data_IF_073086532260
#
_entry.id   IF_073086532260
#
_cell.length_a   1.000
_cell.length_b   1.000
_cell.length_c   1.000
_cell.angle_alpha   90.00
_cell.angle_beta   90.00
_cell.angle_gamma   90.00
#
_symmetry.space_group_name_H-M   'P 1'
#
loop_
_entity.id
_entity.type
_entity.pdbx_description
1 polymer ?
#
# COMPACT_ATOMS: atom_id res chain seq x y z
N UNK A 1 13.77 7.51 -33.93
CA UNK A 1 13.64 5.48 -33.30
C UNK A 1 12.87 5.48 -32.65
N UNK A 2 11.40 4.87 -33.67
CA UNK A 2 10.42 4.66 -33.21
C UNK A 2 10.73 3.25 -32.55
N UNK A 3 10.48 3.65 -30.90
CA UNK A 3 9.95 2.81 -29.76
C UNK A 3 9.38 1.64 -29.97
N UNK A 4 9.47 0.17 -29.93
CA UNK A 4 8.34 -0.57 -30.21
C UNK A 4 7.22 -0.38 -29.13
N UNK A 5 6.26 0.45 -29.08
CA UNK A 5 4.58 0.14 -28.31
C UNK A 5 3.76 -1.19 -28.73
N UNK A 6 4.60 -2.28 -28.24
CA UNK A 6 3.76 -3.45 -27.95
C UNK A 6 2.68 -3.73 -28.63
N UNK A 7 1.74 -4.56 -29.44
CA UNK A 7 0.31 -4.97 -29.58
C UNK A 7 0.03 -5.41 -28.17
N UNK A 8 -0.39 -4.21 -27.46
CA UNK A 8 -1.10 -4.93 -26.07
C UNK A 8 -2.58 -5.97 -27.05
N UNK A 9 -3.05 -7.09 -26.13
CA UNK A 9 -4.18 -7.71 -26.38
C UNK A 9 -4.91 -6.90 -26.57
N UNK A 10 -6.07 -6.56 -27.23
CA UNK A 10 -7.20 -5.96 -27.12
C UNK A 10 -8.11 -5.82 -25.89
N UNK A 11 -7.78 -6.98 -25.15
CA UNK A 11 -8.61 -7.67 -23.76
C UNK A 11 -7.89 -7.25 -22.86
N UNK A 12 -6.60 -7.16 -22.79
CA UNK A 12 -5.85 -6.09 -21.72
C UNK A 12 -5.78 -4.73 -21.69
N UNK A 13 -5.90 -4.06 -22.97
CA UNK A 13 -5.72 -2.67 -22.92
C UNK A 13 -7.59 -2.36 -22.59
N UNK A 14 -8.63 -2.89 -22.84
CA UNK A 14 -10.01 -3.34 -22.73
C UNK A 14 -9.38 -3.22 -20.85
N UNK A 15 -9.10 -4.62 -20.60
CA UNK A 15 -8.94 -4.72 -18.52
C UNK A 15 -8.22 -3.10 -17.94
N UNK A 16 -7.21 -2.86 -18.46
CA UNK A 16 -6.74 -1.76 -18.07
C UNK A 16 -6.72 -0.19 -17.91
N UNK A 17 -7.95 -0.07 -19.22
CA UNK A 17 -8.80 0.92 -19.36
C UNK A 17 -9.88 1.39 -18.00
N UNK A 18 -10.19 -0.40 -17.87
CA UNK A 18 -11.05 -0.64 -16.55
C UNK A 18 -10.76 -0.43 -15.13
N UNK A 19 -9.52 -1.03 -15.41
CA UNK A 19 -9.23 -0.43 -13.81
C UNK A 19 -8.45 0.76 -13.74
N UNK A 20 -7.90 1.86 -14.43
CA UNK A 20 -7.00 2.84 -14.30
C UNK A 20 -8.44 3.65 -14.33
N UNK A 21 -8.72 3.91 -15.63
CA UNK A 21 -9.83 4.97 -15.78
C UNK A 21 -10.97 4.82 -14.92
N UNK A 22 -11.55 3.75 -14.76
CA UNK A 22 -13.02 3.99 -14.40
C UNK A 22 -12.88 3.70 -12.97
N UNK A 23 -11.60 2.65 -12.23
CA UNK A 23 -12.27 2.29 -10.87
C UNK A 23 -11.60 3.22 -9.72
N UNK A 24 -10.09 3.46 -10.35
CA UNK A 24 -9.12 4.40 -9.71
C UNK A 24 -9.29 5.96 -9.50
N UNK A 25 -9.33 6.03 -11.62
CA UNK A 25 -9.66 7.82 -11.50
C UNK A 25 -11.42 8.35 -11.66
N UNK A 26 -11.83 7.53 -11.76
CA UNK A 26 -13.27 8.14 -11.42
C UNK A 26 -14.47 7.51 -10.05
N UNK A 27 -14.17 6.17 -9.90
CA UNK A 27 -14.96 6.03 -8.67
C UNK A 27 -14.11 6.15 -7.43
N UNK A 28 -12.93 5.78 -7.25
CA UNK A 28 -11.86 5.91 -6.20
C UNK A 28 -11.25 7.02 -6.81
N UNK A 29 -11.41 8.38 -7.04
CA UNK A 29 -10.38 9.16 -7.30
C UNK A 29 -9.79 9.94 -6.06
N UNK A 30 -8.44 9.18 -5.85
CA UNK A 30 -7.34 9.23 -4.60
C UNK A 30 -7.19 10.40 -4.29
N UNK A 31 -6.82 11.57 -5.08
CA UNK A 31 -6.89 13.10 -4.31
C UNK A 31 -8.32 13.39 -3.80
N UNK A 32 -9.03 13.29 -4.24
CA UNK A 32 -10.54 13.59 -3.96
C UNK A 32 -10.83 12.91 -2.41
N UNK A 33 -10.50 11.86 -2.74
CA UNK A 33 -10.56 10.48 -1.40
C UNK A 33 -9.72 10.86 -0.36
N UNK A 34 -8.92 11.52 -0.36
CA UNK A 34 -7.50 11.66 0.17
C UNK A 34 -8.18 13.07 1.21
N UNK A 35 -8.22 14.04 0.48
CA UNK A 35 -8.48 14.99 1.28
C UNK A 35 -9.85 15.07 1.66
N UNK A 36 -10.96 14.46 1.45
CA UNK A 36 -11.98 14.13 2.33
C UNK A 36 -11.94 13.26 3.50
N UNK A 37 -10.82 12.69 3.17
CA UNK A 37 -10.13 11.58 5.15
C UNK A 37 -9.17 12.02 5.16
N UNK A 38 -8.10 13.09 4.85
CA UNK A 38 -8.10 14.02 5.78
C UNK A 38 -8.68 14.95 7.04
N UNK A 39 -9.94 15.95 6.07
CA UNK A 39 -10.84 16.40 6.83
C UNK A 39 -11.70 16.10 7.69
N UNK A 40 -11.97 14.41 7.42
CA UNK A 40 -12.98 13.92 8.04
C UNK A 40 -12.26 13.58 9.73
N UNK A 41 -10.65 12.91 9.20
CA UNK A 41 -9.93 12.52 9.87
C UNK A 41 -9.50 14.06 11.36
N UNK A 42 -9.25 15.20 10.99
CA UNK A 42 -9.53 16.43 11.49
C UNK A 42 -10.18 16.33 12.40
N UNK A 43 -11.11 16.52 11.72
CA UNK A 43 -13.19 16.71 12.73
C UNK A 43 -13.25 15.68 13.63
N UNK A 44 -12.69 13.99 13.33
CA UNK A 44 -12.74 13.73 14.57
C UNK A 44 -12.16 13.99 15.75
N UNK A 45 -10.64 13.72 15.41
CA UNK A 45 -9.64 14.41 16.21
C UNK A 45 -10.07 15.58 17.10
N UNK A 46 -10.69 16.56 16.33
CA UNK A 46 -11.18 17.78 17.50
C UNK A 46 -12.36 17.30 18.24
N UNK A 47 -13.26 16.58 17.43
CA UNK A 47 -14.57 15.98 18.32
C UNK A 47 -14.15 14.96 19.93
N UNK A 48 -13.19 14.20 19.14
CA UNK A 48 -12.88 13.29 20.31
C UNK A 48 -11.60 14.22 21.51
N UNK A 49 -10.93 15.27 21.17
CA UNK A 49 -10.27 16.42 21.73
C UNK A 49 -10.82 16.89 22.71
N UNK A 50 -12.02 17.73 22.57
CA UNK A 50 -13.12 17.77 23.19
C UNK A 50 -13.56 17.33 24.20
N UNK A 51 -14.00 16.08 23.46
CA UNK A 51 -14.61 14.80 24.54
C UNK A 51 -13.84 14.60 26.01
N UNK A 52 -12.72 14.32 25.53
CA UNK A 52 -11.15 14.33 26.05
C UNK A 52 -10.84 14.88 27.82
N UNK A 53 -11.49 16.37 26.91
CA UNK A 53 -11.48 17.31 27.94
C UNK A 53 -12.71 17.48 28.95
N UNK A 54 -13.61 16.58 28.74
CA UNK A 54 -14.67 16.26 29.37
C UNK A 54 -14.66 14.37 30.83
N UNK A 55 -13.67 14.12 29.99
CA UNK A 55 -13.85 12.50 30.57
C UNK A 55 -13.34 12.08 30.99
N UNK A 56 -12.69 11.32 31.57
CA UNK A 56 -11.61 10.15 32.56
C UNK A 56 -10.74 9.51 30.95
N UNK A 57 -9.30 10.00 30.39
CA UNK A 57 -9.12 9.32 29.14
C UNK A 57 -8.25 7.94 30.25
N UNK A 58 -8.49 7.39 31.13
CA UNK A 58 -8.22 6.05 31.75
C UNK A 58 -8.14 4.92 30.94
N UNK A 59 -9.36 4.81 30.00
CA UNK A 59 -9.80 3.61 28.87
C UNK A 59 -9.41 3.97 27.96
N UNK A 60 -8.59 4.52 27.56
CA UNK A 60 -7.15 4.62 25.95
C UNK A 60 -6.28 4.31 26.44
N UNK A 61 -6.00 3.39 25.46
CA UNK A 61 -4.84 2.61 25.57
C UNK A 61 -3.87 3.04 24.55
N UNK A 62 -2.73 3.62 24.79
CA UNK A 62 -1.34 3.85 23.90
C UNK A 62 -0.94 3.15 22.94
N UNK A 63 -1.25 1.87 23.21
CA UNK A 63 -0.91 0.70 22.12
C UNK A 63 -1.65 0.69 20.97
N UNK A 64 -2.93 0.94 20.81
CA UNK A 64 -3.61 1.06 20.12
C UNK A 64 -3.13 2.42 19.16
N UNK A 65 -2.84 3.35 19.69
CA UNK A 65 -2.34 4.17 18.57
C UNK A 65 -0.95 4.24 17.94
N UNK A 66 -0.16 3.58 18.77
CA UNK A 66 1.44 3.31 18.20
C UNK A 66 0.79 1.73 17.25
N UNK A 67 0.27 1.21 17.43
CA UNK A 67 -0.14 0.04 16.28
C UNK A 67 -0.71 0.89 14.83
N UNK A 68 -1.86 1.86 14.95
CA UNK A 68 -2.38 2.91 13.96
C UNK A 68 -1.24 3.76 13.36
N UNK A 69 -0.10 3.97 14.02
CA UNK A 69 1.38 4.70 13.49
C UNK A 69 1.53 4.00 12.60
N UNK A 70 2.06 2.49 12.96
CA UNK A 70 3.00 1.73 12.44
C UNK A 70 2.02 1.18 11.17
N UNK A 71 0.67 1.14 10.76
CA UNK A 71 0.23 0.67 9.98
C UNK A 71 0.20 2.14 9.34
N UNK A 72 0.09 3.25 9.44
CA UNK A 72 0.23 4.67 8.51
C UNK A 72 1.46 4.79 7.93
N UNK A 73 2.77 4.26 8.46
CA UNK A 73 3.94 4.33 7.89
C UNK A 73 4.31 3.36 7.22
N UNK A 74 3.51 2.11 7.34
CA UNK A 74 3.74 1.06 6.29
C UNK A 74 2.78 1.47 4.83
N UNK A 75 1.84 2.13 4.76
CA UNK A 75 1.09 2.48 4.13
C UNK A 75 1.15 3.69 3.05
N UNK A 76 2.32 4.62 3.61
CA UNK A 76 3.11 5.61 3.47
C UNK A 76 4.40 4.70 2.08
N UNK A 77 4.99 4.10 2.69
CA UNK A 77 5.95 3.32 1.82
C UNK A 77 5.11 2.43 0.53
N UNK A 78 3.98 1.87 0.58
CA UNK A 78 3.19 0.98 -0.28
C UNK A 78 2.65 1.93 -1.33
N UNK A 79 1.98 3.48 -0.91
CA UNK A 79 1.60 4.68 -1.99
C UNK A 79 3.42 4.64 -2.70
N UNK A 80 4.20 4.96 -2.17
CA UNK A 80 5.32 5.54 -2.89
C UNK A 80 5.76 4.39 -3.88
N UNK A 81 5.58 3.13 -3.29
CA UNK A 81 6.07 2.06 -4.15
C UNK A 81 5.52 1.58 -5.88
N UNK A 82 3.75 1.66 -5.31
CA UNK A 82 2.76 2.06 -6.59
C UNK A 82 2.42 3.18 -6.82
N UNK A 83 3.12 4.32 -7.57
CA UNK A 83 2.94 5.31 -8.35
C UNK A 83 1.88 5.32 -9.04
N UNK A 84 1.18 6.04 -9.81
CA UNK A 84 -0.20 5.98 -10.77
C UNK A 84 0.98 6.67 -11.99
N UNK A 85 2.07 7.42 -11.76
CA UNK A 85 2.61 8.20 -13.06
C UNK A 85 4.09 8.45 -12.53
N UNK A 86 5.03 7.50 -13.19
CA UNK A 86 6.42 8.01 -12.74
C UNK A 86 7.12 8.23 -14.48
N UNK A 87 7.79 9.37 -14.05
CA UNK A 87 8.88 9.80 -14.93
C UNK A 87 10.21 9.29 -15.28
N UNK A 88 10.58 7.85 -14.40
CA UNK A 88 11.87 6.89 -14.63
C UNK A 88 10.90 5.60 -15.30
N UNK A 89 9.79 5.38 -15.17
CA UNK A 89 9.16 4.33 -15.20
C UNK A 89 8.46 3.22 -14.43
N UNK A 90 7.34 3.37 -14.82
CA UNK A 90 6.27 2.51 -13.70
C UNK A 90 6.95 0.83 -13.32
N UNK A 91 7.46 0.07 -14.31
CA UNK A 91 8.56 -0.39 -14.13
C UNK A 91 9.68 -0.54 -13.28
N UNK A 92 10.12 0.69 -13.01
CA UNK A 92 11.41 1.09 -12.40
C UNK A 92 11.55 0.45 -11.45
N UNK A 93 12.60 -0.74 -11.07
CA UNK A 93 12.78 -1.18 -9.92
C UNK A 93 13.25 -1.01 -8.84
N UNK A 94 12.89 -0.38 -7.43
CA UNK A 94 12.65 -0.04 -6.75
C UNK A 94 14.11 -0.27 -6.32
N UNK A 95 14.51 1.13 -5.15
CA UNK A 95 15.80 0.54 -4.28
C UNK A 95 15.56 -0.63 -3.63
N UNK A 96 17.22 -1.27 -3.78
CA UNK A 96 17.44 -2.12 -3.14
C UNK A 96 17.46 -1.67 -1.38
N UNK A 97 17.76 -0.70 -0.64
CA UNK A 97 17.75 0.01 0.44
C UNK A 97 16.25 -0.04 0.87
N UNK A 98 15.05 0.13 0.04
CA UNK A 98 13.79 0.93 -0.37
C UNK A 98 13.21 -0.79 0.22
N UNK A 99 13.65 -1.66 -0.85
CA UNK A 99 13.17 -2.69 -0.43
C UNK A 99 13.63 -4.07 0.34
N UNK A 100 14.58 -3.38 0.99
CA UNK A 100 14.88 -4.23 2.10
C UNK A 100 13.92 -3.65 3.52
N UNK A 101 13.92 -2.33 3.50
CA UNK A 101 13.37 -1.89 4.26
C UNK A 101 12.07 -2.23 4.48
N UNK A 102 11.09 -2.41 3.29
CA UNK A 102 9.59 -2.76 3.01
C UNK A 102 9.63 -4.70 3.60
N UNK A 103 10.58 -4.81 3.03
CA UNK A 103 10.69 -5.94 3.91
C UNK A 103 10.70 -6.56 5.46
N UNK A 104 11.78 -5.66 6.22
CA UNK A 104 11.25 -5.32 7.44
C UNK A 104 10.13 -5.42 7.80
N UNK A 105 9.69 -4.00 7.40
CA UNK A 105 8.51 -3.60 7.70
C UNK A 105 7.18 -4.37 7.60
N UNK A 106 7.53 -5.46 6.26
CA UNK A 106 6.05 -6.16 6.55
C UNK A 106 6.45 -7.38 6.73
N UNK A 107 7.81 -8.25 7.57
CA UNK A 107 7.45 -8.99 8.85
C UNK A 107 7.73 -8.09 9.92
N UNK A 108 7.67 -7.43 10.51
CA UNK A 108 7.09 -6.72 11.80
C UNK A 108 5.39 -6.58 11.52
N UNK A 109 5.43 -5.95 10.63
CA UNK A 109 3.66 -6.42 10.50
C UNK A 109 2.50 -7.61 11.01
N UNK A 110 3.65 -8.51 10.31
CA UNK A 110 2.99 -9.73 10.55
C UNK A 110 3.15 -10.50 11.70
N UNK A 111 4.14 -10.10 12.65
CA UNK A 111 4.90 -10.01 13.85
C UNK A 111 3.68 -9.63 14.59
N UNK A 112 3.50 -8.27 14.39
CA UNK A 112 2.41 -7.55 14.97
C UNK A 112 1.03 -7.97 15.17
N UNK A 113 0.43 -8.61 13.86
CA UNK A 113 -1.15 -9.05 13.40
C UNK A 113 -1.03 -10.73 14.07
N UNK A 114 0.16 -11.44 14.39
CA UNK A 114 0.07 -12.45 15.04
C UNK A 114 0.43 -12.92 16.33
N UNK A 115 1.38 -11.81 17.04
CA UNK A 115 1.86 -11.79 18.56
C UNK A 115 0.85 -11.55 19.90
N UNK A 116 0.44 -10.10 19.50
CA UNK A 116 -0.20 -10.01 20.48
C UNK A 116 -1.20 -10.53 20.86
N UNK A 117 -2.21 -10.79 22.33
CA UNK A 117 -3.05 -11.46 22.52
C UNK A 117 -4.32 -10.67 22.34
N UNK A 118 -4.23 -9.29 22.11
CA UNK A 118 -5.41 -8.73 22.47
C UNK A 118 -6.01 -8.16 20.66
N UNK A 119 -5.06 -8.69 20.22
CA UNK A 119 -5.08 -7.91 19.09
C UNK A 119 -5.39 -9.40 17.34
N UNK A 120 -4.31 -10.81 18.19
CA UNK A 120 -3.83 -11.48 17.39
C UNK A 120 -5.02 -12.61 16.44
N UNK A 121 -4.67 -12.32 15.08
CA UNK A 121 -5.60 -13.18 14.51
C UNK A 121 -5.82 -14.77 14.72
N UNK A 122 -4.69 -15.64 15.60
CA UNK A 122 -4.84 -16.89 16.10
C UNK A 122 -5.64 -16.72 17.48
N UNK A 123 -6.16 -16.03 17.94
CA UNK A 123 -6.60 -15.79 19.64
C UNK A 123 -8.02 -15.35 19.28
N UNK A 124 -7.93 -14.23 17.45
CA UNK A 124 -9.46 -14.09 18.04
C UNK A 124 -10.89 -15.47 17.45
N UNK A 125 -12.20 -14.79 17.89
CA UNK A 125 -13.09 -16.06 18.17
C UNK A 125 -13.44 -16.21 16.17
N UNK A 126 -12.41 -16.02 15.03
CA UNK A 126 -12.53 -16.16 13.72
C UNK A 126 -13.35 -17.82 13.49
N UNK A 127 -13.67 -18.28 12.41
CA UNK A 127 -13.85 -19.77 12.12
C UNK A 127 -13.00 -20.35 11.86
N UNK A 128 -12.67 -21.80 12.46
CA UNK A 128 -11.04 -22.55 11.32
C UNK A 128 -10.85 -22.54 10.49
N UNK A 129 -11.68 -22.46 9.35
CA UNK A 129 -11.43 -22.50 8.25
C UNK A 129 -10.89 -21.15 8.18
N UNK A 130 -11.10 -19.64 8.46
CA UNK A 130 -11.09 -18.75 7.94
C UNK A 130 -9.53 -18.25 8.21
N UNK A 131 -9.03 -18.77 9.77
CA UNK A 131 -8.23 -18.71 10.05
C UNK A 131 -6.66 -19.27 9.87
N UNK A 132 -7.12 -20.76 8.98
CA UNK A 132 -6.53 -21.70 7.92
C UNK A 132 -5.88 -20.21 6.96
N UNK A 133 -6.76 -20.33 6.03
CA UNK A 133 -6.82 -19.71 4.53
C UNK A 133 -6.13 -18.42 5.30
N UNK A 134 -6.11 -17.65 6.08
CA UNK A 134 -5.34 -16.69 6.34
C UNK A 134 -3.50 -17.09 6.55
N UNK A 135 -3.97 -18.07 7.53
CA UNK A 135 -2.29 -18.52 7.83
C UNK A 135 -1.76 -18.76 6.67
N UNK A 136 -2.58 -19.42 5.70
CA UNK A 136 -1.63 -20.10 4.02
C UNK A 136 -1.52 -18.92 3.64
N UNK A 137 -2.01 -17.62 3.53
CA UNK A 137 -1.56 -16.64 2.92
C UNK A 137 -0.32 -15.60 3.64
N UNK A 138 0.06 -15.96 4.60
CA UNK A 138 1.74 -15.55 5.38
C UNK A 138 2.60 -16.61 5.02
N UNK A 139 2.56 -18.02 5.07
CA UNK A 139 3.21 -18.98 4.84
C UNK A 139 3.72 -19.13 3.15
N UNK A 140 2.77 -18.92 2.41
CA UNK A 140 2.77 -19.05 0.93
C UNK A 140 3.95 -18.23 0.37
N UNK A 141 3.90 -16.71 0.55
CA UNK A 141 5.59 -16.53 0.64
C UNK A 141 7.14 -16.49 1.12
N UNK A 142 7.04 -16.94 1.98
CA UNK A 142 8.19 -17.60 2.64
C UNK A 142 8.49 -18.79 2.01
N UNK A 143 7.20 -19.66 1.48
CA UNK A 143 7.59 -20.77 1.19
C UNK A 143 8.31 -21.17 -0.19
N UNK A 144 7.42 -19.70 -0.99
CA UNK A 144 8.22 -19.06 -2.58
C UNK A 144 9.43 -18.96 -2.21
N UNK A 145 9.88 -18.07 -1.27
CA UNK A 145 10.87 -17.64 -1.19
C UNK A 145 12.36 -18.06 -0.75
N UNK A 146 11.92 -19.56 0.36
CA UNK A 146 12.51 -21.06 0.23
C UNK A 146 13.04 -21.42 -1.18
N UNK A 147 11.87 -21.70 -1.82
CA UNK A 147 11.95 -22.79 -3.34
C UNK A 147 12.94 -21.59 -3.82
N UNK A 148 12.85 -20.38 -4.38
CA UNK A 148 14.17 -19.37 -4.75
C UNK A 148 15.41 -19.69 -4.27
N UNK A 149 15.05 -19.71 -2.87
CA UNK A 149 16.68 -19.77 -2.49
C UNK A 149 17.41 -20.80 -2.83
N UNK A 150 16.62 -22.08 -2.85
CA UNK A 150 17.12 -23.39 -3.19
C UNK A 150 17.31 -23.65 -4.38
N UNK A 151 16.77 -23.41 -5.51
CA UNK A 151 16.60 -22.84 -7.12
C UNK A 151 17.78 -22.01 -7.83
N UNK A 152 18.33 -21.10 -6.35
CA UNK A 152 19.76 -20.04 -6.75
C UNK A 152 20.78 -21.24 -6.21
N UNK A 153 20.34 -21.96 -5.32
CA UNK A 153 22.20 -22.09 -4.47
C UNK A 153 22.23 -23.76 -5.56
N UNK A 154 21.42 -24.76 -6.41
CA UNK A 154 21.25 -25.25 -7.39
C UNK A 154 22.10 -24.99 -8.47
N UNK A 155 21.40 -23.86 -9.26
CA UNK A 155 22.17 -22.84 -9.95
C UNK A 155 23.37 -22.29 -9.88
N UNK A 156 23.73 -22.01 -8.83
CA UNK A 156 25.32 -21.75 -8.57
C UNK A 156 26.33 -22.74 -8.76
N UNK A 157 25.50 -24.00 -8.52
CA UNK A 157 26.75 -24.93 -8.51
C UNK A 157 26.93 -25.77 -10.38
N UNK A 158 26.13 -25.14 -11.08
CA UNK A 158 26.12 -24.96 -12.74
C UNK A 158 26.94 -24.43 -12.87
N UNK A 159 26.37 -23.03 -12.45
CA UNK A 159 27.08 -21.74 -12.97
C UNK A 159 28.75 -21.30 -12.71
N UNK A 160 28.70 -21.94 -11.20
CA UNK A 160 30.39 -22.37 -11.22
C UNK A 160 30.81 -23.11 -12.13
N UNK A 161 30.39 -24.46 -13.02
CA UNK A 161 30.92 -25.40 -14.46
C UNK A 161 30.76 -24.44 -15.00
N UNK A 162 30.23 -23.37 -15.23
CA UNK A 162 29.85 -22.23 -16.70
C UNK A 162 30.01 -21.16 -16.59
N UNK A 163 31.39 -20.90 -16.40
CA UNK A 163 31.62 -19.18 -16.01
C UNK A 163 30.93 -18.50 -16.45
N UNK A 164 29.89 -17.95 -15.62
CA UNK A 164 29.05 -16.90 -16.52
C UNK A 164 28.58 -15.69 -15.21
N UNK A 165 28.94 -14.76 -15.49
CA UNK A 165 28.87 -13.88 -14.09
C UNK A 165 27.89 -12.97 -14.41
N UNK A 166 26.28 -13.44 -13.45
CA UNK A 166 25.21 -11.85 -13.30
C UNK A 166 24.78 -12.09 -11.66
N UNK A 167 25.62 -11.97 -10.84
CA UNK A 167 24.81 -13.21 -9.43
C UNK A 167 24.14 -11.31 -8.85
N UNK A 168 24.13 -10.22 -9.77
CA UNK A 168 23.33 -9.37 -8.53
C UNK A 168 22.08 -8.40 -9.08
N UNK A 169 21.54 -8.87 -10.36
CA UNK A 169 20.73 -8.75 -11.05
C UNK A 169 19.45 -9.64 -10.13
N UNK A 170 19.80 -10.69 -10.12
CA UNK A 170 19.11 -11.88 -9.08
C UNK A 170 18.46 -12.26 -8.06
N UNK A 171 19.44 -11.16 -6.85
CA UNK A 171 19.34 -10.34 -5.80
C UNK A 171 18.44 -10.03 -5.89
N UNK A 172 18.34 -8.99 -6.27
CA UNK A 172 17.39 -7.83 -5.97
C UNK A 172 15.94 -8.11 -6.82
N UNK A 173 15.54 -8.88 -7.58
CA UNK A 173 14.88 -9.75 -8.34
C UNK A 173 13.85 -10.54 -7.10
N UNK A 174 14.89 -10.95 -6.21
CA UNK A 174 14.14 -12.20 -5.14
C UNK A 174 13.51 -11.34 -4.00
N UNK A 175 14.33 -10.48 -3.47
CA UNK A 175 13.26 -9.74 -2.49
C UNK A 175 12.40 -8.82 -2.97
N UNK A 176 12.47 -7.94 -4.27
CA UNK A 176 10.72 -7.64 -4.70
C UNK A 176 9.72 -8.22 -4.78
N UNK A 177 10.19 -9.91 -5.30
CA UNK A 177 8.98 -10.92 -5.41
C UNK A 177 8.65 -11.68 -4.31
N UNK A 178 9.10 -11.42 -3.22
CA UNK A 178 8.79 -11.93 -1.86
C UNK A 178 8.17 -10.64 -1.20
N UNK A 179 8.25 -9.21 -1.82
CA UNK A 179 7.69 -8.53 -1.12
C UNK A 179 6.31 -7.90 -1.86
N UNK A 180 6.02 -8.18 -2.83
CA UNK A 180 5.08 -8.76 -3.47
C UNK A 180 4.04 -9.94 -3.13
N UNK A 181 4.67 -10.97 -2.95
CA UNK A 181 3.78 -12.19 -2.47
C UNK A 181 3.47 -12.05 -0.97
N UNK A 182 4.41 -10.99 -0.12
CA UNK A 182 3.70 -10.41 1.07
C UNK A 182 2.60 -9.39 0.61
N UNK A 183 2.54 -8.82 -0.35
CA UNK A 183 1.62 -7.80 -0.59
C UNK A 183 0.13 -7.67 -0.02
N UNK A 184 -0.29 -8.99 -0.46
CA UNK A 184 -1.72 -9.59 -0.15
C UNK A 184 -2.01 -9.46 1.08
N UNK A 185 -1.20 -9.79 2.37
CA UNK A 185 -1.52 -10.01 3.54
C UNK A 185 -1.70 -8.67 3.67
N UNK A 186 -1.16 -7.87 3.32
CA UNK A 186 -1.15 -6.38 3.85
C UNK A 186 -2.19 -5.57 3.18
N UNK A 187 -2.23 -5.92 2.09
CA UNK A 187 -3.29 -5.42 1.32
C UNK A 187 -5.28 -5.58 2.26
N UNK A 188 -5.00 -7.00 2.88
CA UNK A 188 -6.26 -7.56 3.65
C UNK A 188 -6.53 -7.04 4.81
N UNK A 189 -5.23 -6.67 5.59
CA UNK A 189 -4.88 -6.82 7.10
C UNK A 189 -4.64 -5.54 7.38
N UNK A 190 -4.26 -4.74 6.31
CA UNK A 190 -2.95 -3.30 7.16
C UNK A 190 -3.04 -2.04 5.83
N UNK A 191 -3.71 -2.08 4.83
CA UNK A 191 -3.88 -1.26 3.66
C UNK A 191 -4.86 -0.17 4.27
N UNK A 192 -4.73 0.73 4.40
CA UNK A 192 -5.77 2.45 4.09
C UNK A 192 -5.50 2.67 5.67
N UNK A 193 -5.12 4.05 5.35
CA UNK A 193 -5.40 5.15 6.27
C UNK A 193 -6.51 5.05 7.26
N UNK A 194 -6.95 3.86 7.75
CA UNK A 194 -8.25 3.69 9.00
C UNK A 194 -7.23 3.32 10.03
N UNK A 195 -7.54 5.42 10.81
CA UNK A 195 -7.66 4.92 12.54
C UNK A 195 -8.52 4.08 12.91
N UNK A 196 -8.62 3.16 13.04
CA UNK A 196 -10.13 2.31 14.02
C UNK A 196 -10.18 2.66 15.36
N UNK A 197 -9.68 3.83 15.92
CA UNK A 197 -9.68 3.75 17.13
C UNK A 197 -10.16 5.63 17.29
N UNK A 198 -11.22 5.52 17.01
CA UNK A 198 -12.21 6.89 17.24
C UNK A 198 -12.98 6.76 18.55
N UNK A 199 -12.43 6.10 19.59
CA UNK A 199 -13.52 5.59 20.76
C UNK A 199 -14.22 6.88 21.00
N UNK A 200 -13.49 8.13 21.38
CA UNK A 200 -14.28 9.94 21.57
C UNK A 200 -14.83 10.47 20.66
N UNK A 201 -15.25 10.13 19.78
CA UNK A 201 -15.37 10.38 18.25
C UNK A 201 -17.22 10.37 18.26
N UNK A 202 -18.23 11.11 19.35
CA UNK A 202 -19.67 11.12 19.43
C UNK A 202 -20.16 11.45 18.47
N UNK A 203 -19.53 10.71 16.99
CA UNK A 203 -20.29 10.77 15.90
C UNK A 203 -20.23 9.69 15.15
N UNK A 204 -21.17 8.66 15.06
CA UNK A 204 -21.34 7.33 14.63
C UNK A 204 -21.19 7.73 12.75
N UNK A 205 -21.80 8.70 12.62
CA UNK A 205 -22.13 8.91 11.24
C UNK A 205 -21.05 9.66 10.30
N UNK A 206 -19.82 10.15 11.03
CA UNK A 206 -18.98 10.95 10.48
C UNK A 206 -18.03 9.42 10.57
N UNK A 207 -17.86 8.77 11.62
CA UNK A 207 -17.23 7.58 12.00
C UNK A 207 -17.49 6.58 10.70
N UNK A 208 -18.46 6.33 10.45
CA UNK A 208 -18.75 5.79 8.96
C UNK A 208 -18.25 5.95 7.99
N UNK A 209 -18.36 7.10 7.47
CA UNK A 209 -18.21 7.88 6.17
C UNK A 209 -16.60 8.00 6.57
N UNK A 210 -16.12 8.87 7.21
CA UNK A 210 -14.26 8.16 7.37
C UNK A 210 -13.64 6.76 7.08
N UNK A 211 -14.56 5.83 7.25
CA UNK A 211 -14.22 4.02 7.43
C UNK A 211 -14.67 3.83 5.69
N UNK A 212 -15.77 4.43 5.27
CA UNK A 212 -15.57 4.13 3.78
C UNK A 212 -14.75 4.44 2.77
N UNK A 213 -14.78 6.03 3.31
CA UNK A 213 -13.33 7.01 2.23
C UNK A 213 -12.00 6.28 2.50
N UNK A 214 -12.01 5.52 3.66
CA UNK A 214 -10.61 5.29 3.62
C UNK A 214 -10.91 3.89 2.85
N UNK A 215 -12.07 3.11 3.12
CA UNK A 215 -11.77 1.60 2.30
C UNK A 215 -12.47 1.67 0.57
N UNK A 216 -12.60 3.22 0.22
CA UNK A 216 -12.27 3.25 -1.13
C UNK A 216 -10.86 3.69 -1.41
N UNK A 217 -10.23 4.16 -0.50
CA UNK A 217 -8.57 4.79 -1.01
C UNK A 217 -7.83 3.16 -0.91
N UNK A 218 -8.21 2.27 -0.14
CA UNK A 218 -7.92 1.02 0.16
C UNK A 218 -7.47 0.33 -0.92
N UNK A 219 -9.00 0.11 -2.20
CA UNK A 219 -9.49 -0.01 -2.90
C UNK A 219 -8.79 0.17 -4.59
N UNK A 220 -8.71 1.48 -4.30
CA UNK A 220 -7.63 2.25 -5.42
C UNK A 220 -6.33 1.85 -5.21
N UNK A 221 -5.52 2.07 -4.33
CA UNK A 221 -4.42 0.71 -3.93
C UNK A 221 -4.13 -0.32 -4.44
N UNK A 222 -5.08 -1.13 -4.33
CA UNK A 222 -5.22 -2.61 -4.74
C UNK A 222 -4.89 -2.81 -6.45
N UNK A 223 -6.37 -1.68 -6.75
CA UNK A 223 -6.05 -1.80 -8.34
C UNK A 223 -4.48 -1.10 -8.60
N UNK A 224 -3.98 -0.46 -7.56
CA UNK A 224 -2.81 -0.11 -8.93
C UNK A 224 -1.57 -0.87 -8.30
N UNK A 225 -1.73 -1.91 -7.37
CA UNK A 225 -0.86 -2.83 -7.38
C UNK A 225 -1.32 -3.91 -8.58
N UNK A 226 -2.56 -4.63 -9.14
CA UNK A 226 -2.73 -4.71 -9.64
C UNK A 226 -2.28 -4.44 -11.28
N UNK A 227 -2.48 -3.02 -11.86
CA UNK A 227 -2.03 -2.28 -12.54
C UNK A 227 -0.11 -2.32 -12.86
N UNK A 228 0.16 -2.23 -11.54
CA UNK A 228 1.80 -2.68 -11.53
C UNK A 228 2.17 -3.74 -12.31
N UNK A 229 1.36 -4.56 -11.57
CA UNK A 229 1.72 -6.55 -11.96
C UNK A 229 2.00 -6.57 -13.30
N UNK A 230 0.48 -5.84 -14.16
CA UNK A 230 0.34 -6.49 -15.66
C UNK A 230 1.17 -5.34 -16.02
N UNK A 231 2.21 -4.44 -15.88
CA UNK A 231 2.86 -3.63 -16.74
C UNK A 231 4.42 -4.45 -16.10
N UNK A 232 4.64 -5.39 -15.23
CA UNK A 232 5.81 -5.75 -15.03
C UNK A 232 5.47 -7.06 -15.69
N UNK A 233 4.43 -7.88 -16.15
CA UNK A 233 4.41 -9.04 -16.93
C UNK A 233 4.87 -8.61 -18.19
N UNK A 234 4.24 -7.48 -19.06
CA UNK A 234 4.23 -6.94 -20.41
C UNK A 234 5.35 -6.60 -20.64
N UNK A 235 6.71 -6.76 -19.60
CA UNK A 235 7.74 -6.25 -20.05
C UNK A 235 7.73 -4.59 -19.96
N UNK A 236 6.97 -4.08 -19.52
CA UNK A 236 6.68 -2.27 -20.35
C UNK A 236 8.00 -1.62 -19.54
N UNK A 237 9.32 -1.82 -19.40
CA UNK A 237 10.32 -1.20 -18.75
C UNK A 237 10.09 0.06 -18.88
N UNK A 238 9.77 1.17 -20.11
CA UNK A 238 9.42 2.53 -20.38
C UNK A 238 7.72 2.54 -19.89
N UNK A 239 6.92 1.76 -19.90
CA UNK A 239 5.58 2.75 -19.54
C UNK A 239 5.65 3.59 -18.27
N UNK A 240 5.05 5.03 -18.41
CA UNK A 240 5.81 6.02 -17.53
C UNK A 240 4.10 6.45 -17.03
N UNK A 241 3.39 6.18 -17.61
CA UNK A 241 1.68 5.98 -17.35
C UNK A 241 0.66 4.65 -17.69
N UNK A 242 -0.03 4.27 -16.67
CA UNK A 242 -0.57 3.25 -16.51
C UNK A 242 -1.84 3.11 -18.35
N UNK A 243 -2.28 4.57 -18.47
CA UNK A 243 -2.80 5.19 -20.09
C UNK A 243 -2.18 4.73 -21.17
N UNK A 244 -0.63 5.06 -21.08
CA UNK A 244 -0.19 4.27 -22.36
C UNK A 244 -0.54 2.86 -22.97
N UNK A 245 -1.10 1.87 -22.07
CA UNK A 245 -1.61 0.70 -22.29
C UNK A 245 -2.74 0.71 -23.23
N UNK A 246 -3.34 1.42 -23.36
CA UNK A 246 -4.84 1.22 -23.55
C UNK A 246 -4.85 2.84 -24.54
N UNK A 247 -4.17 3.88 -24.68
CA UNK A 247 -4.31 5.11 -24.93
C UNK A 247 -3.25 5.29 -26.37
N UNK A 248 -3.77 5.02 -27.68
CA UNK A 248 -2.78 5.55 -28.59
C UNK A 248 -1.87 6.58 -28.41
N UNK A 249 -0.77 6.27 -28.55
CA UNK A 249 0.31 7.25 -28.08
C UNK A 249 0.38 8.73 -28.88
N UNK A 250 -0.34 8.82 -29.59
CA UNK A 250 -0.46 9.86 -30.97
C UNK A 250 -0.95 11.27 -30.48
N UNK A 251 -1.68 11.15 -29.25
CA UNK A 251 -2.04 12.02 -28.33
C UNK A 251 -0.78 13.41 -27.59
N UNK A 252 0.01 13.35 -28.72
CA UNK A 252 1.67 14.48 -28.35
C UNK A 252 1.09 15.63 -28.03
N UNK A 253 -0.33 16.32 -27.87
CA UNK A 253 -0.61 17.33 -27.42
C UNK A 253 -1.61 17.36 -26.84
N UNK A 254 -1.67 17.16 -25.74
CA UNK A 254 -2.55 17.38 -24.06
C UNK A 254 -1.72 18.65 -23.84
N UNK A 255 -2.78 19.64 -23.96
CA UNK A 255 -2.59 20.85 -23.13
C UNK A 255 -2.80 20.63 -21.83
N UNK A 256 -1.66 21.30 -21.42
CA UNK A 256 -1.33 21.37 -19.47
C UNK A 256 -2.51 21.89 -19.14
N UNK A 257 -3.51 20.73 -19.18
CA UNK A 257 -4.46 20.56 -18.13
C UNK A 257 -4.19 20.49 -16.72
N UNK A 258 -4.78 21.13 -15.54
CA UNK A 258 -4.80 20.33 -14.14
C UNK A 258 -4.68 19.35 -14.19
N UNK A 259 -5.50 18.45 -14.46
CA UNK A 259 -5.66 16.92 -14.57
C UNK A 259 -4.43 16.30 -14.99
N UNK A 260 -3.16 16.73 -15.54
CA UNK A 260 -2.16 16.25 -15.83
C UNK A 260 -1.41 16.89 -14.63
N UNK A 261 -0.75 18.11 -13.93
CA UNK A 261 -0.63 18.48 -12.75
C UNK A 261 -0.55 17.33 -11.26
N UNK A 262 -2.14 17.51 -11.40
CA UNK A 262 -2.82 16.63 -10.12
C UNK A 262 -2.69 14.77 -10.32
N UNK A 263 -2.48 14.69 -11.61
CA UNK A 263 -1.75 12.60 -11.68
C UNK A 263 -0.26 12.67 -11.63
N UNK A 264 0.60 14.05 -11.91
CA UNK A 264 1.98 13.86 -11.83
C UNK A 264 1.99 13.99 -9.77
N UNK A 265 1.34 14.84 -9.14
CA UNK A 265 1.44 14.85 -7.87
C UNK A 265 0.40 14.28 -6.79
N UNK A 266 -0.02 13.35 -7.69
CA UNK A 266 -0.80 12.31 -6.71
C UNK A 266 -0.80 11.29 -5.97
N UNK A 267 0.95 10.69 -5.93
CA UNK A 267 1.42 9.69 -4.81
C UNK A 267 1.70 11.19 -3.75
N UNK A 268 2.24 12.08 -4.07
CA UNK A 268 3.05 13.23 -2.99
C UNK A 268 1.28 13.50 -2.22
N UNK A 269 0.47 13.96 -2.72
CA UNK A 269 -0.97 14.42 -2.38
C UNK A 269 -1.16 13.41 -1.43
N UNK A 270 -1.44 12.09 -1.69
CA UNK A 270 -1.90 10.44 -1.02
C UNK A 270 -0.76 10.62 0.04
N UNK A 271 0.29 10.82 0.25
CA UNK A 271 1.53 10.55 1.00
C UNK A 271 1.47 11.68 2.07
N UNK A 272 0.89 13.33 1.90
CA UNK A 272 0.37 14.14 2.74
C UNK A 272 -0.39 13.56 3.37
N UNK A 273 -1.64 13.14 2.63
CA UNK A 273 -2.56 13.13 3.53
C UNK A 273 -2.57 11.83 4.48
N UNK A 274 -1.48 10.81 4.65
CA UNK A 274 -1.13 9.80 5.49
C UNK A 274 -0.30 10.93 6.40
N UNK A 275 0.27 11.45 6.11
CA UNK A 275 1.37 12.17 6.82
C UNK A 275 0.39 12.73 8.57
N UNK A 276 -0.64 13.70 7.50
CA UNK A 276 -2.04 14.22 8.60
C UNK A 276 -2.01 12.99 9.43
N UNK A 277 -2.62 11.93 8.91
CA UNK A 277 -2.85 10.81 10.05
C UNK A 277 -2.17 9.99 11.27
N UNK A 278 -0.55 10.18 10.78
CA UNK A 278 0.25 9.91 11.33
C UNK A 278 0.70 11.13 12.39
N UNK A 279 0.56 12.48 12.11
CA UNK A 279 0.72 13.53 13.25
C UNK A 279 -0.91 13.60 14.09
N UNK A 280 -1.47 13.19 13.49
CA UNK A 280 -2.95 12.74 14.33
C UNK A 280 -2.21 11.64 15.62
N UNK A 281 -2.22 10.80 14.99
CA UNK A 281 -1.76 9.63 16.22
C UNK A 281 -0.61 10.06 16.99
N UNK A 282 0.50 10.43 16.34
CA UNK A 282 1.29 11.02 17.56
C UNK A 282 1.02 11.98 18.34
N UNK A 283 -0.14 13.28 17.87
CA UNK A 283 -0.82 14.06 18.89
C UNK A 283 -1.74 13.20 19.99
N UNK A 284 -2.61 12.41 19.94
CA UNK A 284 -3.20 11.68 20.35
C UNK A 284 -1.93 10.76 21.56
N UNK A 285 -1.28 9.98 21.28
CA UNK A 285 -0.42 9.61 22.33
C UNK A 285 0.24 10.61 22.55
N UNK A 286 1.04 12.09 22.33
CA UNK A 286 1.51 12.75 23.41
C UNK A 286 0.62 13.65 24.45
N UNK A 287 -0.55 13.73 24.00
CA UNK A 287 -2.05 14.15 25.20
C UNK A 287 -2.08 12.75 25.89
N UNK A 288 -2.40 11.84 25.80
CA UNK A 288 -2.33 10.79 26.35
C UNK A 288 -0.90 10.27 28.09
N UNK A 289 -0.07 10.72 27.31
CA UNK A 289 1.19 10.64 28.14
C UNK A 289 1.31 11.81 29.20
N UNK A 290 0.72 13.10 28.34
CA UNK A 290 0.57 14.24 29.71
C UNK A 290 -0.84 14.20 30.57
N UNK A 291 -1.46 13.34 30.07
CA UNK A 291 -2.63 13.52 31.31
C UNK A 291 -2.32 12.27 32.21
N UNK A 292 -1.73 10.81 31.76
CA UNK A 292 -1.62 9.48 32.58
C UNK A 292 -0.25 9.62 33.12
N UNK A 293 0.78 10.99 33.40
CA UNK A 293 1.82 11.02 34.10
C UNK A 293 1.61 11.86 35.52
#
# INVERSE_FOLDING_TARGET
MSSPLYTTSSKLAKFTYFVDEILCNRIGNPIVLSFVAAVLAITLFVLSAIKASTHDLAFLSIDDYVQELWHNLVNIMFIIRFPSHSRNGLARKSNKAFEILLFLAQNAGIAMLMLPTNYSLLYTDCSKILKFFMLSQIIAPYVVLAMTVVEKLYSKEESEKAGSFRPDLKRISMLTETNNNLLPVFITHSFAFVNFTFQLADAPRIVLLYKLVCCCLKFTLIHRFILHVVVVFVNGENVKDYAELYRPVSLENQERTWKCFFREHETAIMAVCASVLIAQDMGIIAILKFFVS
#
